data_IF_811950823026
#
_entry.id   IF_811950823026
#
_cell.length_a   1.000
_cell.length_b   1.000
_cell.length_c   1.000
_cell.angle_alpha   90.00
_cell.angle_beta   90.00
_cell.angle_gamma   90.00
#
_symmetry.space_group_name_H-M   'P 1'
#
loop_
_entity.id
_entity.type
_entity.pdbx_description
1 polymer ?
#
# COMPACT_ATOMS: atom_id res chain seq x y z
N UNK A 1 26.80 -19.23 -30.90
CA UNK A 1 27.79 -19.95 -31.88
C UNK A 1 27.35 -20.26 -33.12
N UNK A 2 28.21 -20.46 -34.04
CA UNK A 2 28.00 -21.21 -35.25
C UNK A 2 26.96 -22.49 -35.33
N UNK A 3 26.89 -23.27 -34.26
CA UNK A 3 25.83 -24.45 -33.68
C UNK A 3 24.82 -24.15 -33.95
N UNK A 4 24.47 -23.03 -32.47
CA UNK A 4 22.85 -21.89 -32.89
C UNK A 4 22.32 -21.30 -33.97
N UNK A 5 23.42 -21.29 -34.29
CA UNK A 5 22.81 -20.40 -36.08
C UNK A 5 22.38 -21.05 -37.02
N UNK A 6 23.06 -22.65 -36.82
CA UNK A 6 22.84 -23.54 -37.95
C UNK A 6 21.89 -25.02 -37.21
N UNK A 7 20.62 -24.49 -36.00
CA UNK A 7 19.87 -25.09 -34.85
C UNK A 7 18.88 -24.80 -35.90
N UNK A 8 17.45 -25.67 -36.69
CA UNK A 8 16.54 -25.77 -37.39
C UNK A 8 15.24 -25.05 -36.42
N UNK A 9 15.43 -25.50 -35.33
CA UNK A 9 14.65 -25.18 -34.44
C UNK A 9 14.54 -23.97 -34.19
N UNK A 10 15.71 -23.60 -33.72
CA UNK A 10 15.66 -21.89 -33.68
C UNK A 10 15.50 -20.70 -34.42
N UNK A 11 16.09 -21.25 -35.77
CA UNK A 11 15.38 -20.15 -36.68
C UNK A 11 13.99 -20.14 -37.11
N UNK A 12 13.43 -21.74 -36.92
CA UNK A 12 11.98 -22.04 -36.71
C UNK A 12 11.14 -21.03 -36.20
N UNK A 13 11.61 -21.06 -34.87
CA UNK A 13 11.21 -20.29 -33.46
C UNK A 13 11.42 -18.85 -33.88
N UNK A 14 12.03 -18.72 -34.33
CA UNK A 14 12.48 -17.21 -34.32
C UNK A 14 11.93 -16.44 -35.47
N UNK A 15 11.68 -17.52 -36.88
CA UNK A 15 10.48 -16.90 -38.02
C UNK A 15 9.36 -16.63 -37.47
N UNK A 16 9.12 -17.66 -36.99
CA UNK A 16 7.32 -17.76 -36.19
C UNK A 16 7.15 -16.48 -35.18
N UNK A 17 8.38 -16.27 -34.60
CA UNK A 17 8.01 -15.53 -33.57
C UNK A 17 8.06 -13.79 -34.30
N UNK A 18 8.85 -13.65 -35.30
CA UNK A 18 8.51 -12.20 -36.40
C UNK A 18 7.33 -12.48 -37.29
N UNK A 19 6.63 -13.56 -37.49
CA UNK A 19 5.71 -13.83 -38.07
C UNK A 19 4.20 -13.58 -37.26
N UNK A 20 4.28 -14.25 -36.21
CA UNK A 20 3.34 -13.85 -35.32
C UNK A 20 3.06 -12.86 -33.94
N UNK A 21 4.35 -11.87 -34.33
CA UNK A 21 4.74 -10.97 -33.35
C UNK A 21 3.53 -10.01 -34.28
N UNK A 22 2.44 -9.66 -33.06
CA UNK A 22 1.35 -8.41 -32.66
C UNK A 22 1.73 -7.78 -31.77
N UNK A 23 1.87 -6.30 -31.84
CA UNK A 23 1.63 -5.27 -30.87
C UNK A 23 0.63 -5.22 -30.56
N UNK A 24 0.63 -5.83 -28.94
CA UNK A 24 -0.42 -5.10 -28.28
C UNK A 24 -0.74 -4.02 -27.51
N UNK A 25 -2.06 -3.19 -28.05
CA UNK A 25 -2.52 -2.02 -27.95
C UNK A 25 -2.57 -1.56 -26.34
N UNK A 26 -2.81 -2.87 -25.48
CA UNK A 26 -2.34 -2.46 -24.02
C UNK A 26 -0.65 -2.19 -23.37
N UNK A 27 -0.11 -2.04 -24.33
CA UNK A 27 1.66 -2.48 -23.89
C UNK A 27 1.72 -0.60 -23.32
N UNK A 28 2.60 -0.46 -22.26
CA UNK A 28 2.92 0.55 -22.05
C UNK A 28 4.38 0.95 -21.97
N UNK A 29 4.86 1.57 -22.96
CA UNK A 29 6.16 2.01 -23.50
C UNK A 29 6.88 2.63 -22.69
N UNK A 30 7.87 1.68 -22.17
CA UNK A 30 8.99 2.29 -21.33
C UNK A 30 10.35 2.09 -21.94
N UNK A 31 11.29 3.43 -21.15
CA UNK A 31 12.63 2.77 -20.92
C UNK A 31 13.10 2.12 -19.89
N UNK A 32 14.50 1.64 -19.92
CA UNK A 32 15.22 1.00 -19.03
C UNK A 32 16.52 1.14 -18.48
N UNK A 33 16.66 1.44 -17.36
CA UNK A 33 17.80 1.90 -16.85
C UNK A 33 18.61 0.85 -15.36
N UNK A 34 19.74 0.34 -15.81
CA UNK A 34 20.62 -0.49 -14.71
C UNK A 34 20.34 -1.69 -15.37
N UNK A 35 21.53 -2.95 -14.94
CA UNK A 35 20.87 -4.42 -15.26
C UNK A 35 22.37 -4.70 -16.06
N UNK A 36 22.78 -5.95 -16.25
CA UNK A 36 23.68 -6.63 -16.63
C UNK A 36 23.39 -6.48 -18.08
N UNK A 37 24.04 -6.75 -19.50
CA UNK A 37 23.91 -7.06 -20.63
C UNK A 37 22.57 -7.94 -21.46
N UNK A 38 22.38 -9.07 -20.19
CA UNK A 38 21.01 -9.61 -20.12
C UNK A 38 20.01 -9.45 -19.98
N UNK A 39 20.13 -8.00 -19.09
CA UNK A 39 18.70 -7.20 -18.82
C UNK A 39 17.83 -8.41 -18.55
N UNK A 40 17.74 -9.19 -17.15
CA UNK A 40 17.29 -10.58 -16.96
C UNK A 40 15.47 -9.78 -16.23
N UNK A 41 16.30 -8.51 -15.48
CA UNK A 41 15.29 -7.79 -14.67
C UNK A 41 13.89 -7.50 -15.81
N UNK A 42 14.07 -6.76 -17.08
CA UNK A 42 13.55 -6.25 -18.15
C UNK A 42 13.04 -7.17 -19.00
N UNK A 43 13.70 -8.54 -18.58
CA UNK A 43 12.99 -9.51 -19.73
C UNK A 43 12.00 -10.09 -18.78
N UNK A 44 12.04 -10.52 -17.56
CA UNK A 44 11.03 -10.36 -16.71
C UNK A 44 9.26 -9.70 -17.06
N UNK A 45 10.35 -8.38 -16.82
CA UNK A 45 9.15 -6.97 -17.05
C UNK A 45 7.97 -7.32 -18.48
N UNK A 46 9.13 -7.27 -19.67
CA UNK A 46 8.28 -7.27 -20.63
C UNK A 46 7.31 -8.84 -21.41
N UNK A 47 7.57 -9.66 -20.31
CA UNK A 47 7.08 -11.04 -20.36
C UNK A 47 5.59 -11.01 -19.66
N UNK A 48 6.27 -10.32 -18.31
CA UNK A 48 4.95 -10.99 -17.32
C UNK A 48 3.91 -9.56 -17.16
N UNK A 49 4.37 -8.64 -17.45
CA UNK A 49 3.43 -7.12 -17.34
C UNK A 49 3.97 -6.24 -18.62
N UNK A 50 2.44 -5.79 -18.49
CA UNK A 50 1.74 -4.36 -19.52
C UNK A 50 3.85 -3.86 -19.81
N UNK A 51 4.18 -3.55 -19.35
CA UNK A 51 5.97 -2.63 -19.50
C UNK A 51 6.89 -3.29 -20.83
N UNK A 52 6.44 -2.59 -21.85
CA UNK A 52 6.98 -2.67 -23.34
C UNK A 52 8.20 -2.12 -23.30
N UNK A 53 9.66 -2.49 -22.86
CA UNK A 53 10.95 -1.72 -23.08
C UNK A 53 11.28 -1.68 -24.22
N UNK A 54 11.84 -0.23 -24.46
CA UNK A 54 12.39 0.30 -25.28
C UNK A 54 13.69 0.36 -25.23
N UNK A 55 14.10 1.45 -25.36
CA UNK A 55 16.05 1.54 -24.86
C UNK A 55 15.89 1.05 -23.35
N UNK A 56 17.15 0.34 -23.18
CA UNK A 56 17.83 0.11 -22.15
C UNK A 56 19.36 0.54 -22.08
N UNK A 57 19.21 1.21 -20.96
CA UNK A 57 20.97 1.66 -20.59
C UNK A 57 21.50 0.84 -19.69
N UNK A 58 22.65 0.49 -19.56
CA UNK A 58 23.52 -0.73 -19.54
C UNK A 58 23.71 -0.05 -17.83
N UNK A 59 24.25 -0.94 -16.46
CA UNK A 59 24.66 -0.06 -15.28
C UNK A 59 25.92 0.67 -15.67
N UNK A 60 26.55 0.21 -16.09
CA UNK A 60 28.22 1.11 -16.85
C UNK A 60 27.77 2.17 -18.03
N UNK A 61 26.76 2.32 -18.30
CA UNK A 61 26.76 3.49 -19.37
C UNK A 61 25.70 4.95 -17.69
N UNK A 62 25.25 4.21 -17.29
CA UNK A 62 24.18 4.99 -16.26
C UNK A 62 24.76 6.95 -15.57
N UNK A 63 25.65 5.80 -14.75
CA UNK A 63 26.58 7.19 -14.68
C UNK A 63 27.17 7.90 -15.56
N UNK A 64 26.86 8.54 -16.69
CA UNK A 64 27.81 8.73 -18.07
C UNK A 64 25.78 9.69 -18.81
N UNK A 65 24.63 9.57 -18.06
CA UNK A 65 23.78 9.90 -18.48
C UNK A 65 23.15 11.25 -18.75
N UNK A 66 22.60 11.75 -19.97
CA UNK A 66 22.26 12.82 -20.01
C UNK A 66 20.80 12.98 -20.21
N UNK A 67 20.62 14.59 -20.12
CA UNK A 67 18.67 14.64 -20.19
C UNK A 67 18.66 14.27 -21.85
N UNK A 68 19.06 15.03 -22.76
CA UNK A 68 19.32 14.50 -24.28
C UNK A 68 19.17 13.21 -24.80
N UNK A 69 20.02 12.21 -23.89
CA UNK A 69 20.11 10.88 -23.81
C UNK A 69 18.80 10.36 -23.66
N UNK A 70 18.09 10.75 -22.43
CA UNK A 70 17.04 10.52 -22.00
C UNK A 70 15.80 10.70 -22.79
N UNK A 71 15.17 11.65 -23.28
CA UNK A 71 14.89 12.47 -24.19
C UNK A 71 14.76 11.56 -25.69
N UNK A 72 15.81 11.39 -26.09
CA UNK A 72 16.44 10.59 -27.41
C UNK A 72 15.62 9.30 -26.63
N UNK A 73 16.15 8.46 -25.89
CA UNK A 73 15.70 7.35 -25.58
C UNK A 73 14.23 6.82 -25.27
N UNK A 74 13.37 7.96 -24.84
CA UNK A 74 11.71 8.15 -24.60
C UNK A 74 11.34 8.26 -26.06
N UNK A 75 11.80 9.00 -27.30
CA UNK A 75 10.88 9.56 -28.18
C UNK A 75 11.48 8.41 -28.94
N UNK A 76 12.41 8.06 -29.42
CA UNK A 76 12.68 6.49 -29.94
C UNK A 76 11.94 5.00 -29.56
N UNK A 77 11.59 4.94 -28.39
CA UNK A 77 10.88 4.19 -27.85
C UNK A 77 9.61 4.03 -27.76
N UNK A 78 8.84 4.64 -28.98
CA UNK A 78 7.45 4.90 -29.52
C UNK A 78 7.16 5.68 -28.62
N UNK A 79 7.79 7.18 -27.91
CA UNK A 79 7.42 8.03 -26.98
C UNK A 79 7.23 7.49 -25.55
N UNK A 80 7.71 6.64 -24.97
CA UNK A 80 7.94 6.12 -23.55
C UNK A 80 7.24 6.93 -22.45
N UNK A 81 6.72 6.53 -21.90
CA UNK A 81 5.90 7.56 -20.81
C UNK A 81 6.10 7.33 -19.47
N UNK A 82 7.19 6.80 -19.03
CA UNK A 82 7.78 6.32 -17.78
C UNK A 82 8.67 5.62 -18.20
N UNK A 83 9.64 5.81 -16.94
CA UNK A 83 11.09 4.86 -16.64
C UNK A 83 11.45 3.68 -15.99
N UNK A 84 11.52 2.27 -16.13
CA UNK A 84 11.80 1.34 -15.06
C UNK A 84 13.48 1.49 -14.37
N UNK A 85 13.64 1.62 -13.30
CA UNK A 85 15.00 1.86 -12.54
C UNK A 85 15.37 0.21 -12.22
N UNK A 86 16.29 -0.48 -12.19
CA UNK A 86 17.04 -1.24 -11.62
C UNK A 86 17.44 -1.30 -10.31
N UNK A 87 17.35 -0.49 -9.52
CA UNK A 87 17.97 0.33 -8.03
C UNK A 87 19.26 -0.85 -7.78
N UNK A 88 18.87 -2.21 -7.53
CA UNK A 88 19.96 -2.76 -7.22
C UNK A 88 21.06 -2.85 -8.01
N UNK A 89 21.03 -2.40 -9.05
CA UNK A 89 21.99 -2.50 -10.64
C UNK A 89 22.80 -1.41 -10.37
N UNK A 90 22.70 -0.44 -9.57
CA UNK A 90 23.08 0.97 -9.25
C UNK A 90 23.66 1.53 -8.30
N UNK A 91 24.42 2.60 -7.85
CA UNK A 91 24.43 3.11 -6.27
C UNK A 91 23.88 4.23 -6.21
N UNK A 92 23.79 4.61 -5.24
CA UNK A 92 23.19 5.32 -4.65
C UNK A 92 23.36 6.94 -5.36
N UNK A 93 24.50 7.35 -6.18
CA UNK A 93 24.92 8.69 -6.44
C UNK A 93 24.01 8.69 -8.21
N UNK A 94 24.51 7.44 -8.58
CA UNK A 94 23.61 7.05 -9.98
C UNK A 94 21.99 7.07 -9.74
N UNK A 95 21.50 6.50 -8.97
CA UNK A 95 20.11 6.59 -8.86
C UNK A 95 19.99 8.27 -8.90
N UNK A 96 20.77 8.76 -7.90
CA UNK A 96 19.56 10.35 -7.13
C UNK A 96 20.30 11.01 -8.54
N UNK A 97 21.38 10.99 -9.19
CA UNK A 97 21.48 11.51 -11.00
C UNK A 97 20.41 11.23 -11.62
N UNK A 98 20.82 9.78 -12.27
CA UNK A 98 19.35 9.45 -13.32
C UNK A 98 17.56 10.10 -12.80
N UNK A 99 17.42 9.86 -11.24
CA UNK A 99 16.03 10.63 -10.86
C UNK A 99 16.02 11.50 -11.33
N UNK A 100 16.52 12.42 -10.66
CA UNK A 100 16.51 14.36 -10.75
C UNK A 100 16.49 14.11 -12.40
N UNK A 101 17.37 13.56 -13.04
CA UNK A 101 17.01 14.28 -14.60
C UNK A 101 15.18 13.79 -15.19
N UNK A 102 15.02 12.39 -14.83
CA UNK A 102 13.62 11.93 -15.36
C UNK A 102 12.64 12.82 -14.49
N UNK A 103 12.62 12.81 -13.24
CA UNK A 103 11.90 14.26 -12.93
C UNK A 103 12.19 15.82 -13.41
N UNK A 104 12.98 16.40 -13.93
CA UNK A 104 13.53 17.26 -14.55
C UNK A 104 12.31 17.06 -16.21
N UNK A 105 12.54 16.31 -16.67
CA UNK A 105 11.72 15.63 -18.23
C UNK A 105 10.66 15.61 -17.96
N UNK A 106 10.19 15.19 -16.71
CA UNK A 106 8.78 14.87 -16.21
C UNK A 106 8.37 13.33 -16.45
N UNK A 107 9.32 12.79 -16.77
CA UNK A 107 9.07 10.96 -16.92
C UNK A 107 9.22 10.44 -15.70
N UNK A 108 7.86 10.07 -15.06
CA UNK A 108 7.72 9.14 -14.01
C UNK A 108 8.51 8.30 -13.91
N UNK A 109 9.26 7.54 -13.08
CA UNK A 109 9.34 6.22 -12.57
C UNK A 109 7.86 5.33 -12.60
N UNK A 110 8.64 4.00 -13.22
CA UNK A 110 7.71 2.65 -12.71
C UNK A 110 8.78 1.77 -12.38
N UNK A 111 7.88 0.87 -11.28
CA UNK A 111 8.55 -0.73 -10.80
C UNK A 111 7.77 -1.16 -11.23
N UNK A 112 8.18 -2.68 -11.22
CA UNK A 112 7.99 -3.57 -11.58
C UNK A 112 6.56 -4.05 -11.01
N UNK A 113 6.95 -3.95 -9.76
CA UNK A 113 5.67 -3.94 -8.33
C UNK A 113 4.32 -3.15 -8.97
N UNK A 114 4.81 -1.97 -9.39
CA UNK A 114 3.36 -1.13 -9.85
C UNK A 114 2.46 -2.08 -11.39
N UNK A 115 3.81 -2.02 -12.14
CA UNK A 115 3.39 -2.75 -13.40
C UNK A 115 2.50 -3.88 -13.15
N UNK A 116 2.80 -4.62 -11.89
CA UNK A 116 2.05 -6.13 -11.70
C UNK A 116 0.33 -5.40 -11.08
N UNK A 117 0.96 -4.47 -10.40
CA UNK A 117 -0.34 -3.96 -9.83
C UNK A 117 -1.60 -3.05 -10.41
N UNK A 118 -1.07 -2.33 -11.82
CA UNK A 118 -1.49 -2.30 -12.62
C UNK A 118 -2.73 -2.89 -13.40
N UNK A 119 -2.40 -4.51 -13.42
CA UNK A 119 -3.07 -5.37 -13.61
C UNK A 119 -3.92 -5.24 -15.31
N UNK A 120 -5.25 -5.14 -15.31
CA UNK A 120 -5.73 -5.24 -16.68
C UNK A 120 -6.10 -3.29 -17.12
N UNK A 121 -5.93 -2.45 -15.57
CA UNK A 121 -6.01 -0.85 -16.14
C UNK A 121 -4.78 -0.39 -16.78
N UNK A 122 -5.30 0.69 -17.59
CA UNK A 122 -4.36 1.48 -18.54
C UNK A 122 -3.63 2.31 -17.15
N UNK A 123 -2.49 2.53 -17.84
CA UNK A 123 -1.32 3.60 -17.38
C UNK A 123 -2.07 5.03 -17.21
N UNK A 124 -2.85 5.46 -18.34
CA UNK A 124 -3.55 7.22 -17.75
C UNK A 124 -4.58 6.57 -16.24
N UNK A 125 -5.02 5.99 -16.25
CA UNK A 125 -5.82 5.65 -14.94
C UNK A 125 -4.92 6.01 -13.67
N UNK A 126 -3.70 4.40 -13.88
CA UNK A 126 -3.13 4.31 -13.27
C UNK A 126 -2.37 5.57 -12.47
N UNK A 127 -1.68 6.71 -13.57
CA UNK A 127 -1.53 7.97 -13.05
C UNK A 127 -2.10 8.95 -12.24
N UNK A 128 -3.98 8.58 -12.31
CA UNK A 128 -4.58 9.50 -12.02
C UNK A 128 -4.90 9.02 -10.32
N UNK A 129 -4.80 7.85 -10.41
CA UNK A 129 -4.71 6.78 -8.83
C UNK A 129 -3.93 7.26 -8.26
N UNK A 130 -2.42 7.08 -8.98
CA UNK A 130 -1.33 7.22 -8.35
C UNK A 130 -1.12 8.80 -7.42
N UNK A 131 -1.54 10.04 -8.22
CA UNK A 131 -2.01 11.06 -8.34
C UNK A 131 -2.68 11.74 -7.04
N UNK A 132 -3.99 10.58 -7.03
CA UNK A 132 -5.18 11.03 -6.05
C UNK A 132 -4.47 10.48 -4.57
N UNK A 133 -3.30 9.61 -4.72
CA UNK A 133 -2.79 9.23 -3.62
C UNK A 133 -1.62 9.69 -3.06
N UNK A 134 -1.03 10.22 -3.93
CA UNK A 134 0.05 11.49 -3.43
C UNK A 134 -0.39 12.95 -2.96
N UNK A 135 -2.05 13.17 -3.34
CA UNK A 135 -2.64 14.14 -2.31
C UNK A 135 -2.88 14.26 -1.13
N UNK A 136 -3.27 12.83 -0.62
CA UNK A 136 -3.20 11.98 0.66
C UNK A 136 -1.80 12.67 1.47
N UNK A 137 -0.98 11.90 0.80
CA UNK A 137 0.20 12.47 1.54
C UNK A 137 1.51 11.72 0.35
N UNK A 138 2.87 12.09 0.41
CA UNK A 138 3.79 12.32 -0.97
C UNK A 138 4.10 10.65 -0.43
N UNK A 139 4.34 10.03 -1.56
CA UNK A 139 4.62 8.46 -1.82
C UNK A 139 4.75 8.19 -0.99
N UNK A 140 2.72 7.94 -1.10
CA UNK A 140 1.86 6.69 -0.44
C UNK A 140 2.14 5.41 -1.85
N UNK A 141 2.13 4.27 -1.44
CA UNK A 141 1.96 3.43 -2.20
C UNK A 141 0.13 2.43 -2.34
N UNK A 142 -0.44 2.58 -3.60
CA UNK A 142 -1.39 2.10 -3.86
C UNK A 142 -1.54 0.34 -3.96
N UNK A 143 -2.37 -0.39 -3.17
CA UNK A 143 -2.69 -2.07 -3.83
C UNK A 143 -3.79 -2.40 -3.84
N UNK A 144 -4.02 -2.77 -5.48
CA UNK A 144 -5.13 -3.42 -5.91
C UNK A 144 -6.25 -4.28 -4.71
N UNK A 145 -7.04 -4.46 -4.95
CA UNK A 145 -7.85 -5.30 -4.41
C UNK A 145 -8.85 -5.53 -5.50
N UNK A 146 -9.11 -6.82 -6.04
CA UNK A 146 -9.88 -7.49 -7.48
C UNK A 146 -9.68 -6.74 -8.84
N UNK A 147 -9.86 -6.65 -9.87
CA UNK A 147 -9.52 -6.02 -11.06
C UNK A 147 -10.21 -4.77 -10.96
N UNK A 148 -9.16 -3.56 -11.27
CA UNK A 148 -10.09 -2.07 -11.03
C UNK A 148 -10.43 -1.65 -12.48
N UNK A 149 -11.59 -1.44 -13.08
CA UNK A 149 -11.25 -0.47 -14.39
C UNK A 149 -10.73 0.58 -14.47
N UNK A 150 -10.56 1.08 -15.58
CA UNK A 150 -9.97 3.06 -15.86
C UNK A 150 -11.61 3.63 -15.27
N UNK A 151 -11.06 4.88 -14.67
CA UNK A 151 -12.36 5.86 -14.17
C UNK A 151 -11.48 6.70 -13.43
N UNK A 152 -12.37 7.58 -12.74
CA UNK A 152 -11.88 8.97 -12.30
C UNK A 152 -11.67 8.86 -10.12
N UNK A 153 -10.61 8.65 -9.64
CA UNK A 153 -10.01 8.36 -8.65
C UNK A 153 -10.67 9.31 -7.45
N UNK A 154 -11.44 9.02 -6.21
CA UNK A 154 -12.19 9.43 -5.25
C UNK A 154 -11.38 8.83 -3.85
N UNK A 155 -10.83 10.05 -3.18
CA UNK A 155 -10.31 9.07 -2.08
C UNK A 155 -11.30 9.51 -1.13
N UNK A 156 -11.54 7.96 -0.52
CA UNK A 156 -12.68 7.97 0.85
C UNK A 156 -11.66 7.57 2.29
N UNK A 157 -11.66 8.70 2.92
CA UNK A 157 -10.89 8.35 4.24
C UNK A 157 -11.37 7.97 5.48
N UNK A 158 -11.64 7.35 6.43
CA UNK A 158 -12.12 7.85 7.83
C UNK A 158 -10.93 8.42 8.86
N UNK A 159 -11.58 9.16 9.91
CA UNK A 159 -11.09 9.62 10.65
C UNK A 159 -10.05 8.69 11.38
N UNK A 160 -8.86 8.84 11.70
CA UNK A 160 -7.64 7.72 12.44
C UNK A 160 -7.90 7.16 14.08
N UNK A 161 -8.96 8.13 14.58
CA UNK A 161 -8.94 7.59 15.73
C UNK A 161 -10.28 6.26 15.51
N UNK A 162 -11.00 6.43 14.57
CA UNK A 162 -11.90 5.61 14.46
C UNK A 162 -11.85 4.44 13.67
N UNK A 163 -10.73 4.64 12.95
CA UNK A 163 -10.07 3.40 12.50
C UNK A 163 -9.02 2.80 13.02
N UNK A 164 -8.32 3.74 13.50
CA UNK A 164 -7.25 2.91 14.66
C UNK A 164 -8.42 2.09 15.72
N UNK A 165 -9.47 2.64 16.70
CA UNK A 165 -10.28 1.99 17.00
C UNK A 165 -10.69 0.41 16.39
N UNK A 166 -11.08 0.74 14.98
CA UNK A 166 -11.51 -0.31 14.30
C UNK A 166 -10.53 -1.34 13.58
N UNK A 167 -9.54 -1.13 13.77
CA UNK A 167 -8.68 -2.35 12.77
C UNK A 167 -6.87 -2.12 13.40
N UNK A 168 -6.77 -1.20 14.42
CA UNK A 168 -5.76 -0.60 14.88
C UNK A 168 -4.98 -1.56 15.49
N UNK A 169 -5.75 -2.71 16.20
CA UNK A 169 -4.38 -4.28 16.37
C UNK A 169 -4.81 -5.04 15.52
N UNK A 170 -6.10 -5.06 14.54
CA UNK A 170 -6.03 -6.13 13.44
C UNK A 170 -6.56 -5.51 12.12
N UNK A 171 -6.11 -5.53 10.91
CA UNK A 171 -6.60 -4.83 9.97
C UNK A 171 -7.28 -5.94 9.10
N UNK A 172 -6.79 -7.46 9.47
CA UNK A 172 -7.41 -8.26 8.59
C UNK A 172 -8.99 -8.40 7.93
N UNK A 173 -9.71 -8.01 8.89
CA UNK A 173 -11.20 -7.30 8.51
C UNK A 173 -11.45 -6.30 7.27
N UNK A 174 -10.54 -5.46 7.66
CA UNK A 174 -10.51 -4.52 6.43
C UNK A 174 -10.40 -5.15 4.76
N UNK A 175 -8.82 -5.78 5.53
CA UNK A 175 -8.41 -6.30 3.74
C UNK A 175 -9.34 -6.70 3.27
N UNK A 176 -9.59 -7.99 4.16
CA UNK A 176 -10.88 -9.06 3.87
C UNK A 176 -12.07 -8.09 2.87
N UNK A 177 -12.51 -7.23 4.23
CA UNK A 177 -13.58 -6.56 2.96
C UNK A 177 -13.35 -5.73 1.69
N UNK A 178 -11.96 -5.14 1.28
CA UNK A 178 -11.71 -4.68 -0.11
C UNK A 178 -11.44 -5.76 -0.62
N UNK A 179 -11.06 -6.97 -0.32
CA UNK A 179 -11.21 -8.18 -1.58
C UNK A 179 -12.01 -8.72 -1.65
N UNK A 180 -13.50 -8.75 -0.90
CA UNK A 180 -14.87 -8.87 -0.99
C UNK A 180 -14.96 -7.77 -2.03
N UNK A 181 -15.34 -6.28 -1.97
CA UNK A 181 -15.81 -5.26 -2.69
C UNK A 181 -14.96 -5.11 -3.90
N UNK A 182 -13.48 -5.58 -4.20
CA UNK A 182 -13.16 -5.21 -5.34
C UNK A 182 -12.75 -3.93 -5.97
N UNK A 183 -12.19 -3.82 -7.20
CA UNK A 183 -12.45 -2.13 -7.50
C UNK A 183 -12.22 -0.89 -7.24
N UNK A 184 -11.04 -1.25 -5.84
CA UNK A 184 -10.59 -0.77 -5.10
C UNK A 184 -9.07 -0.69 -4.38
N UNK A 185 -8.58 0.68 -4.08
CA UNK A 185 -7.18 0.56 -3.69
C UNK A 185 -7.24 0.84 -2.08
N UNK A 186 -6.50 -0.38 -1.30
CA UNK A 186 -5.70 0.60 0.02
C UNK A 186 -4.91 1.31 -0.54
N UNK A 187 -4.15 2.07 0.73
CA UNK A 187 -2.92 2.41 0.66
C UNK A 187 -2.25 2.88 1.27
N UNK A 188 -1.16 2.28 1.81
CA UNK A 188 0.26 2.28 2.82
C UNK A 188 1.13 3.42 2.45
N UNK A 189 1.91 4.17 4.02
CA UNK A 189 2.57 4.81 3.86
C UNK A 189 4.16 4.16 4.25
N UNK A 190 4.90 4.82 4.83
CA UNK A 190 6.42 4.33 5.09
C UNK A 190 5.94 3.34 5.60
N UNK A 191 7.25 2.07 5.45
CA UNK A 191 7.56 0.61 6.22
C UNK A 191 6.17 -0.36 6.16
N UNK A 192 5.14 -0.11 5.00
CA UNK A 192 3.93 -0.77 4.99
C UNK A 192 2.46 -0.02 6.15
N UNK A 193 2.89 0.76 7.02
CA UNK A 193 1.73 1.39 7.48
C UNK A 193 0.52 1.38 6.97
N UNK A 194 -0.42 0.42 6.85
CA UNK A 194 -2.15 1.05 6.73
C UNK A 194 -2.53 1.98 6.77
N UNK A 195 -2.94 2.88 5.80
CA UNK A 195 -3.69 4.16 6.24
C UNK A 195 -4.93 4.26 5.95
N UNK A 196 -5.57 5.19 7.10
CA UNK A 196 -7.48 5.33 6.94
C UNK A 196 -7.68 5.63 6.01
N UNK A 197 -7.20 5.22 4.73
CA UNK A 197 -7.48 5.65 3.35
C UNK A 197 -7.88 4.57 2.17
N UNK A 198 -9.13 4.91 1.54
CA UNK A 198 -8.85 4.20 0.45
C UNK A 198 -9.54 4.61 -1.03
N UNK A 199 -8.74 4.14 -2.14
CA UNK A 199 -9.52 4.74 -3.45
C UNK A 199 -10.04 4.17 -4.06
N UNK A 200 -11.24 4.94 -4.57
CA UNK A 200 -11.91 4.29 -5.29
C UNK A 200 -12.51 5.28 -6.91
N UNK A 201 -13.50 3.97 -7.55
CA UNK A 201 -13.72 5.23 -8.60
C UNK A 201 -14.90 6.05 -8.22
N UNK A 202 -14.77 6.94 -8.58
CA UNK A 202 -16.15 8.08 -7.92
C UNK A 202 -17.35 7.59 -8.12
N UNK A 203 -17.51 6.80 -8.97
CA UNK A 203 -19.23 6.30 -8.97
C UNK A 203 -19.71 5.15 -7.54
N UNK A 204 -18.76 4.73 -7.63
CA UNK A 204 -18.27 3.69 -6.19
C UNK A 204 -18.17 4.32 -5.05
N UNK A 205 -17.64 6.09 -4.58
CA UNK A 205 -17.21 6.32 -3.89
C UNK A 205 -18.34 6.03 -2.68
N UNK A 206 -19.64 6.42 -2.66
CA UNK A 206 -20.79 6.13 -1.49
C UNK A 206 -20.69 4.68 -1.24
N UNK A 207 -20.87 3.98 -2.02
CA UNK A 207 -21.65 2.23 -1.70
C UNK A 207 -19.75 2.02 -0.68
N UNK A 208 -19.03 2.13 -1.31
CA UNK A 208 -17.29 1.86 -0.43
C UNK A 208 -17.43 2.59 0.62
N UNK A 209 -18.19 3.70 1.04
CA UNK A 209 -17.31 4.96 1.63
C UNK A 209 -18.26 3.86 3.12
N UNK A 210 -20.27 3.69 2.46
CA UNK A 210 -20.77 3.54 3.67
C UNK A 210 -20.68 1.92 4.17
N UNK A 211 -20.31 0.97 3.38
CA UNK A 211 -19.37 -0.48 3.91
C UNK A 211 -18.53 0.04 4.41
N UNK A 212 -17.51 0.82 4.28
CA UNK A 212 -16.19 0.92 5.51
C UNK A 212 -16.65 1.02 6.83
N UNK A 213 -17.65 2.58 7.10
CA UNK A 213 -18.23 2.77 8.20
C UNK A 213 -18.93 1.36 9.02
N UNK A 214 -19.88 0.85 8.07
CA UNK A 214 -20.68 0.01 8.68
C UNK A 214 -19.82 -1.33 9.51
N UNK A 215 -18.68 -1.63 8.63
CA UNK A 215 -17.59 -2.94 8.64
C UNK A 215 -16.67 -1.88 10.26
N UNK A 216 -16.51 -0.53 10.09
CA UNK A 216 -15.90 -0.43 11.42
C UNK A 216 -16.41 -0.02 12.46
N UNK A 217 -17.97 0.04 12.71
CA UNK A 217 -18.85 -0.09 13.67
C UNK A 217 -18.77 -1.24 14.38
N UNK A 218 -19.37 -2.14 13.31
CA UNK A 218 -19.34 -3.69 13.70
C UNK A 218 -18.45 -4.17 14.33
N UNK A 219 -16.72 -3.75 13.26
CA UNK A 219 -15.01 -4.35 14.47
C UNK A 219 -15.32 -3.77 15.70
N UNK A 220 -15.60 -2.42 15.58
CA UNK A 220 -15.59 -1.61 17.42
C UNK A 220 -16.78 -2.48 18.16
N UNK A 221 -17.84 -2.75 17.79
CA UNK A 221 -18.77 -2.77 18.75
C UNK A 221 -18.07 -4.57 19.34
N UNK A 222 -17.77 -5.34 18.20
CA UNK A 222 -17.77 -6.74 18.19
C UNK A 222 -16.65 -6.95 19.47
N UNK A 223 -15.50 -5.85 18.94
CA UNK A 223 -14.09 -6.55 20.11
C UNK A 223 -13.61 -5.39 21.17
N UNK A 224 -14.50 -4.56 21.46
CA UNK A 224 -14.75 -3.55 22.73
C UNK A 224 -15.48 -3.42 23.40
N UNK A 225 -15.95 -3.08 24.84
CA UNK A 225 -16.83 -2.85 25.57
C UNK A 225 -17.37 -1.34 25.17
N UNK A 226 -18.34 -1.46 24.78
CA UNK A 226 -18.77 -0.10 23.89
C UNK A 226 -20.21 0.19 23.92
N UNK A 227 -20.74 1.98 23.84
CA UNK A 227 -22.40 2.10 23.74
C UNK A 227 -22.28 3.03 22.37
N UNK A 228 -23.23 2.59 21.63
CA UNK A 228 -23.31 3.52 20.47
C UNK A 228 -24.41 4.12 20.62
N UNK A 229 -24.30 5.49 20.50
CA UNK A 229 -25.87 6.87 20.60
C UNK A 229 -25.18 7.40 19.78
N UNK A 230 -26.63 7.43 18.71
CA UNK A 230 -27.30 8.36 17.78
C UNK A 230 -25.39 8.42 16.69
N UNK A 231 -24.80 9.32 16.54
CA UNK A 231 -23.60 9.65 15.79
C UNK A 231 -22.16 9.51 16.64
N UNK A 232 -21.99 8.89 17.60
CA UNK A 232 -21.08 8.67 18.89
C UNK A 232 -20.84 7.13 18.76
N UNK A 233 -19.82 6.83 19.19
CA UNK A 233 -19.83 5.58 19.54
C UNK A 233 -18.27 5.70 20.80
N UNK A 234 -19.13 5.30 22.30
CA UNK A 234 -18.01 5.51 23.67
C UNK A 234 -17.51 4.39 23.94
N UNK A 235 -16.65 4.10 23.79
CA UNK A 235 -15.57 3.23 24.03
C UNK A 235 -14.85 3.03 26.09
N UNK A 236 -15.43 2.01 26.32
CA UNK A 236 -15.23 1.99 27.78
C UNK A 236 -13.73 0.77 28.20
N UNK A 237 -12.64 1.56 28.44
CA UNK A 237 -11.09 0.88 28.78
C UNK A 237 -11.29 0.84 30.02
N UNK A 238 -11.37 -0.39 30.49
CA UNK A 238 -11.27 -0.69 32.34
C UNK A 238 -9.12 -0.20 32.03
N UNK A 239 -8.56 0.07 33.20
CA UNK A 239 -7.21 0.71 33.51
C UNK A 239 -6.57 0.54 34.94
N UNK A 240 -5.50 0.12 35.20
CA UNK A 240 -5.43 -0.24 36.70
C UNK A 240 -4.74 1.15 36.80
N UNK A 241 -5.40 1.66 38.16
CA UNK A 241 -5.67 2.95 38.96
C UNK A 241 -4.49 2.39 39.89
N UNK A 242 -2.59 3.05 39.55
CA UNK A 242 -1.97 2.58 40.44
C UNK A 242 -2.21 3.28 42.20
N UNK A 243 -2.90 4.51 42.03
CA UNK A 243 -2.77 5.51 43.32
C UNK A 243 -3.96 5.19 44.09
N UNK A 244 -5.11 4.26 43.49
CA UNK A 244 -6.12 3.59 44.35
C UNK A 244 -5.46 2.36 45.16
N UNK A 245 -4.59 1.65 43.88
CA UNK A 245 -3.75 0.51 44.91
C UNK A 245 -3.20 0.55 45.75
N UNK A 246 -2.02 1.79 45.73
CA UNK A 246 -1.47 2.37 46.58
C UNK A 246 -2.27 2.70 48.06
N UNK A 247 -3.44 3.18 47.74
CA UNK A 247 -4.22 3.42 48.74
C UNK A 247 -4.35 2.55 49.61
N UNK A 248 -5.18 1.58 48.80
CA UNK A 248 -5.91 -0.07 49.22
C UNK A 248 -4.57 -0.58 50.12
N UNK A 249 -3.23 -0.13 50.08
CA UNK A 249 -2.15 -0.40 51.25
C UNK A 249 -1.53 -2.11 49.99
N UNK A 250 -1.49 -2.26 48.54
CA UNK A 250 -1.20 -2.87 48.25
C UNK A 250 0.56 -2.69 47.66
N UNK A 251 1.53 -2.93 47.90
CA UNK A 251 2.62 -3.05 47.83
C UNK A 251 2.81 -2.61 45.75
N UNK A 252 3.51 -1.59 45.57
CA UNK A 252 4.54 -1.92 43.92
C UNK A 252 4.90 -2.85 43.43
N UNK A 253 5.13 -3.43 42.20
CA UNK A 253 5.49 -4.72 42.16
C UNK A 253 4.61 -5.50 41.38
N UNK A 254 5.02 -7.27 41.80
CA UNK A 254 4.55 -8.32 41.01
C UNK A 254 3.05 -8.43 41.24
N UNK A 255 2.47 -7.83 42.13
CA UNK A 255 0.81 -7.47 42.90
C UNK A 255 0.16 -6.78 42.15
N UNK A 256 0.68 -5.75 41.64
CA UNK A 256 0.25 -4.92 40.49
C UNK A 256 -0.08 -5.34 38.97
N UNK A 257 0.95 -5.98 38.68
CA UNK A 257 1.08 -6.81 37.44
C UNK A 257 -0.12 -8.07 37.51
N UNK A 258 -0.46 -8.99 38.78
CA UNK A 258 -1.36 -9.80 38.53
C UNK A 258 -3.10 -9.26 38.42
N UNK A 259 -3.08 -8.29 39.36
CA UNK A 259 -4.24 -7.40 39.60
C UNK A 259 -4.51 -6.92 38.07
N UNK A 260 -3.65 -5.83 37.06
CA UNK A 260 -4.03 -5.09 36.06
C UNK A 260 -3.96 -6.69 35.05
N UNK A 261 -3.83 -7.91 35.08
CA UNK A 261 -4.45 -9.07 34.14
C UNK A 261 -5.46 -9.68 34.80
N UNK A 262 -6.16 -8.90 35.27
CA UNK A 262 -7.37 -9.52 36.29
C UNK A 262 -7.59 -10.71 37.13
N UNK A 263 -6.24 -10.49 37.43
CA UNK A 263 -5.93 -11.97 38.83
C UNK A 263 -6.27 -11.08 39.94
N UNK A 264 -7.33 -11.99 40.81
CA UNK A 264 -7.14 -11.56 42.40
C UNK A 264 -5.52 -12.04 43.22
N UNK A 265 -5.86 -10.63 44.24
CA UNK A 265 -4.76 -11.34 44.83
C UNK A 265 -5.02 -10.82 46.46
N UNK A 266 -4.31 -11.72 47.11
CA UNK A 266 -4.61 -11.84 48.37
C UNK A 266 -3.51 -10.85 49.38
N UNK A 267 -3.33 -10.13 50.20
CA UNK A 267 -2.61 -9.06 50.62
C UNK A 267 -2.14 -10.10 52.07
N UNK A 268 -0.48 -9.90 52.61
CA UNK A 268 -0.21 -10.18 54.13
C UNK A 268 -0.78 -10.30 54.81
N UNK A 269 -1.86 -9.00 55.19
CA UNK A 269 -2.72 -8.86 56.22
C UNK A 269 -4.12 -9.54 56.13
N UNK A 270 -4.37 -10.53 55.20
CA UNK A 270 -5.23 -11.56 54.94
C UNK A 270 -6.05 -11.31 54.24
N UNK A 271 -6.55 -9.38 53.45
CA UNK A 271 -7.52 -9.03 52.44
C UNK A 271 -7.44 -9.34 51.52
N UNK A 272 -8.55 -9.59 50.74
CA UNK A 272 -8.60 -10.09 49.10
C UNK A 272 -8.72 -8.83 48.42
N UNK A 273 -8.02 -8.65 46.99
CA UNK A 273 -8.31 -6.95 46.34
C UNK A 273 -8.67 -7.62 45.11
N UNK A 274 -9.80 -7.66 44.94
CA UNK A 274 -10.29 -7.72 43.09
C UNK A 274 -9.77 -7.13 42.63
N UNK A 275 -9.20 -7.27 41.13
CA UNK A 275 -9.33 -6.34 40.04
C UNK A 275 -10.15 -4.84 40.12
N UNK A 276 -11.54 -5.33 39.63
CA UNK A 276 -12.39 -4.30 40.09
C UNK A 276 -12.32 -3.06 41.08
N UNK A 277 -11.83 -3.71 42.46
CA UNK A 277 -11.55 -2.76 43.31
C UNK A 277 -10.02 -1.69 42.91
N UNK A 278 -9.74 -1.77 42.06
CA UNK A 278 -8.47 -1.05 41.52
C UNK A 278 -8.29 -0.59 39.83
N UNK A 279 -9.09 -0.65 39.33
CA UNK A 279 -9.80 -0.54 37.89
C UNK A 279 -10.34 1.00 37.81
N UNK A 280 -9.85 1.66 36.82
CA UNK A 280 -10.82 3.08 36.54
C UNK A 280 -11.28 2.40 35.16
N UNK A 281 -12.54 2.83 35.30
CA UNK A 281 -13.27 2.86 33.61
C UNK A 281 -12.74 4.30 32.97
N UNK A 282 -11.76 4.51 32.00
CA UNK A 282 -11.50 5.29 31.07
C UNK A 282 -12.42 5.10 30.36
N UNK A 283 -12.89 6.46 29.46
CA UNK A 283 -14.07 6.72 28.44
C UNK A 283 -13.53 7.63 27.37
N UNK A 284 -13.62 6.60 25.97
CA UNK A 284 -13.31 7.96 24.78
C UNK A 284 -14.81 7.80 24.01
N UNK A 285 -14.70 8.93 23.69
CA UNK A 285 -16.02 9.04 22.44
C UNK A 285 -15.04 9.03 21.15
N UNK A 286 -15.66 8.88 19.92
CA UNK A 286 -15.27 8.49 18.60
C UNK A 286 -16.57 9.03 17.66
N UNK A 287 -16.62 9.86 17.14
CA UNK A 287 -18.11 10.40 15.79
C UNK A 287 -17.73 9.28 14.83
N UNK A 288 -18.91 8.80 14.40
CA UNK A 288 -18.94 8.06 13.51
C UNK A 288 -19.21 8.84 12.08
N UNK A 289 -18.44 8.79 10.75
CA UNK A 289 -18.44 9.93 10.18
C UNK A 289 -19.77 9.36 8.90
N UNK A 290 -19.93 10.75 8.35
CA UNK A 290 -21.47 10.54 7.14
C UNK A 290 -22.84 10.49 8.18
N UNK A 291 -22.85 10.19 9.15
CA UNK A 291 -24.22 10.18 10.28
C UNK A 291 -24.98 11.43 10.89
N UNK A 292 -23.68 12.77 10.06
CA UNK A 292 -24.55 14.14 10.39
C UNK A 292 -25.87 14.75 9.87
N UNK A 293 -26.42 15.11 10.91
CA UNK A 293 -27.71 15.69 10.47
C UNK A 293 -27.59 16.99 10.01
#
# INVERSE_FOLDING_TARGET
>A
TEKEWNDEKAYTAAAKSVLYAKPSADTIPIIGFGGTHYAVRQSVIGQETKGALGHMMHTRDVGSVKPEMVLQMAEKSGGAVAAHVDRKALSKPEIAHLTGILDALGIPEITEGDLIKLNSMSYEAWKKYSAAADEIEKGLKIFPHGEIADGEPAVISLPEDFFSAAFGKDSAPFISFLDETGGVFHVTGQGGKLMPAVLADAKNRRSVSGGLIALSVQQITRTQDCVVDEDIITINRRQFDARLARTLGIPSGPLFGKLSRGETVTLPDGRTITPDEVMMVTQTSIRIPGLEN
#
